data_IF_648528419388
#
_entry.id   IF_648528419388
#
_cell.length_a   1.000
_cell.length_b   1.000
_cell.length_c   1.000
_cell.angle_alpha   90.00
_cell.angle_beta   90.00
_cell.angle_gamma   90.00
#
_symmetry.space_group_name_H-M   'P 1'
#
loop_
_entity.id
_entity.type
_entity.pdbx_description
1 polymer ?
#
# COMPACT_ATOMS: atom_id res chain seq x y z
N UNK A 1 -11.49 -2.23 -2.77
CA UNK A 1 -11.12 -3.62 -2.40
C UNK A 1 -12.06 -4.89 -3.70
N UNK A 2 -11.36 -5.90 -3.41
CA UNK A 2 -11.58 -6.83 -4.27
C UNK A 2 -12.25 -8.06 -3.34
N UNK A 3 -12.52 -7.75 -2.27
CA UNK A 3 -13.47 -8.65 -1.69
C UNK A 3 -14.74 -7.94 -0.82
N UNK A 4 -16.36 -8.42 -1.58
CA UNK A 4 -17.42 -7.72 -1.49
C UNK A 4 -17.55 -7.52 0.03
N UNK A 5 -17.53 -8.26 1.13
CA UNK A 5 -17.56 -8.04 2.35
C UNK A 5 -16.68 -6.93 2.93
N UNK A 6 -15.59 -6.25 2.06
CA UNK A 6 -15.17 -4.89 3.12
C UNK A 6 -15.68 -3.83 2.63
N UNK A 7 -16.31 -3.04 1.90
CA UNK A 7 -17.20 -2.04 1.48
C UNK A 7 -18.38 -2.08 2.74
N UNK A 8 -18.83 -2.72 2.71
CA UNK A 8 -20.19 -3.04 3.88
C UNK A 8 -19.69 -2.93 5.37
N UNK A 9 -18.87 -3.82 5.76
CA UNK A 9 -18.08 -3.35 6.81
C UNK A 9 -17.12 -2.20 7.28
N UNK A 10 -16.60 -1.36 6.68
CA UNK A 10 -15.99 -0.47 6.44
C UNK A 10 -17.48 0.35 6.50
N UNK A 11 -18.23 0.81 5.52
CA UNK A 11 -19.57 1.60 5.61
C UNK A 11 -20.26 1.36 7.09
N UNK A 12 -20.15 0.26 7.49
CA UNK A 12 -20.65 -0.21 8.99
C UNK A 12 -20.09 0.38 10.21
N UNK A 13 -18.38 0.72 9.54
CA UNK A 13 -17.67 1.36 10.93
C UNK A 13 -16.96 2.58 11.03
N UNK A 14 -17.88 3.69 10.06
CA UNK A 14 -17.95 4.79 9.68
C UNK A 14 -18.80 5.56 9.46
N UNK A 15 -18.67 6.98 10.65
CA UNK A 15 -19.62 7.85 10.71
C UNK A 15 -20.77 7.93 9.88
N UNK A 16 -21.72 8.26 9.74
CA UNK A 16 -22.98 8.06 8.63
C UNK A 16 -22.87 10.07 8.08
N UNK A 17 -22.16 10.69 8.80
CA UNK A 17 -21.80 12.01 8.36
C UNK A 17 -20.74 12.46 7.63
N UNK A 18 -19.88 11.26 7.34
CA UNK A 18 -18.56 11.48 6.56
C UNK A 18 -18.84 11.58 4.90
N UNK A 19 -18.49 11.99 3.82
CA UNK A 19 -18.49 11.95 2.85
C UNK A 19 -17.33 11.10 2.51
N UNK A 20 -17.74 9.73 2.61
CA UNK A 20 -16.94 8.87 2.42
C UNK A 20 -17.95 7.37 1.47
N UNK A 21 -17.23 6.84 0.14
CA UNK A 21 -18.04 6.41 -0.71
C UNK A 21 -16.88 4.89 -0.51
N UNK A 22 -17.44 3.82 -0.18
CA UNK A 22 -17.05 2.44 -0.42
C UNK A 22 -17.16 1.81 -1.61
N UNK A 23 -16.41 1.39 -2.47
CA UNK A 23 -17.09 0.38 -3.50
C UNK A 23 -16.33 -0.50 -3.98
N UNK A 24 -16.38 -1.75 -3.64
CA UNK A 24 -15.84 -3.45 -4.38
C UNK A 24 -15.83 -3.00 -5.86
N UNK A 25 -13.79 -3.73 -6.09
CA UNK A 25 -13.58 -3.71 -7.44
C UNK A 25 -12.44 -3.40 -7.63
N UNK A 26 -11.61 -3.37 -9.21
CA UNK A 26 -10.51 -3.14 -9.23
C UNK A 26 -10.29 -1.39 -9.44
N UNK A 27 -9.21 -1.66 -8.81
CA UNK A 27 -8.28 0.29 -9.06
C UNK A 27 -8.05 0.22 -10.47
N UNK A 28 -8.38 -0.84 -11.50
CA UNK A 28 -8.25 -0.35 -13.01
C UNK A 28 -9.36 0.36 -13.77
N UNK A 29 -10.77 -0.18 -12.60
CA UNK A 29 -11.79 0.25 -13.02
C UNK A 29 -12.42 2.16 -12.97
N UNK A 30 -10.92 2.33 -12.53
CA UNK A 30 -11.26 3.93 -11.80
C UNK A 30 -10.73 4.28 -12.45
N UNK A 31 -10.58 4.20 -13.97
CA UNK A 31 -9.48 4.69 -15.07
C UNK A 31 -9.88 5.84 -15.89
N UNK A 32 -9.40 7.51 -16.12
CA UNK A 32 -10.37 8.26 -16.44
C UNK A 32 -10.95 9.29 -15.21
N UNK A 33 -10.84 8.66 -14.21
CA UNK A 33 -11.75 9.40 -13.15
C UNK A 33 -11.04 10.63 -12.64
N UNK A 34 -9.54 10.76 -12.62
CA UNK A 34 -8.90 11.31 -12.27
C UNK A 34 -9.18 12.43 -10.66
N UNK A 35 -8.20 11.41 -9.79
CA UNK A 35 -8.38 12.16 -8.58
C UNK A 35 -7.21 13.47 -7.87
N UNK A 36 -7.56 14.12 -6.84
CA UNK A 36 -6.27 15.06 -6.06
C UNK A 36 -5.25 13.88 -5.87
N UNK A 37 -5.91 13.15 -5.05
CA UNK A 37 -4.69 12.23 -4.49
C UNK A 37 -5.00 10.87 -4.68
N UNK A 38 -3.75 10.11 -4.53
CA UNK A 38 -4.29 8.08 -4.40
C UNK A 38 -3.45 7.96 -3.79
N UNK A 39 -4.16 7.20 -2.35
CA UNK A 39 -3.18 6.54 -1.56
C UNK A 39 -3.79 5.21 -1.15
N UNK A 40 -2.26 4.39 -1.40
CA UNK A 40 -2.58 2.98 -1.26
C UNK A 40 -1.72 2.49 0.31
N UNK A 41 -2.48 1.76 1.04
CA UNK A 41 -2.02 1.32 2.32
C UNK A 41 -1.94 0.07 2.54
N UNK A 42 -1.10 -0.76 2.97
CA UNK A 42 -0.87 -2.23 2.22
C UNK A 42 -1.06 -3.18 1.50
N UNK A 43 -0.80 -3.20 0.39
CA UNK A 43 -1.41 -3.29 -1.14
C UNK A 43 -0.25 -3.71 -1.97
N UNK A 44 0.69 -3.13 -2.14
CA UNK A 44 1.55 -3.53 -2.59
C UNK A 44 2.41 -4.72 -2.60
N UNK A 45 2.93 -5.04 -1.49
CA UNK A 45 3.26 -6.25 -0.92
C UNK A 45 2.86 -7.55 -1.07
N UNK A 46 1.30 -7.38 -1.54
CA UNK A 46 0.70 -8.56 -2.29
C UNK A 46 0.77 -8.80 -4.07
N UNK A 47 1.47 -7.35 -4.50
CA UNK A 47 1.58 -7.50 -6.03
C UNK A 47 2.98 -8.24 -6.81
N UNK A 48 2.87 -8.61 -7.65
CA UNK A 48 4.05 -8.97 -8.10
C UNK A 48 4.90 -7.35 -8.84
N UNK A 49 6.02 -7.60 -9.33
CA UNK A 49 6.53 -6.41 -9.90
C UNK A 49 5.62 -5.98 -11.10
N UNK A 50 5.22 -6.91 -12.22
CA UNK A 50 4.55 -6.43 -13.25
C UNK A 50 3.47 -5.73 -12.96
N UNK A 51 2.89 -6.19 -11.76
CA UNK A 51 1.08 -5.61 -11.55
C UNK A 51 1.67 -4.29 -10.44
N UNK A 52 2.53 -4.36 -9.83
CA UNK A 52 3.24 -2.68 -8.87
C UNK A 52 3.26 -1.61 -10.02
N UNK A 53 4.06 -2.31 -11.34
CA UNK A 53 4.21 -1.30 -12.15
C UNK A 53 3.26 -0.88 -12.77
N UNK A 54 2.55 -1.55 -13.56
CA UNK A 54 1.35 -1.32 -13.99
C UNK A 54 0.36 -0.25 -12.62
N UNK A 55 0.01 -0.39 -11.78
CA UNK A 55 -0.42 0.04 -10.23
C UNK A 55 0.15 1.74 -10.39
N UNK A 56 1.54 1.66 -10.34
CA UNK A 56 2.24 3.08 -10.07
C UNK A 56 2.05 3.93 -11.92
N UNK A 57 1.67 3.24 -13.11
CA UNK A 57 1.19 3.53 -13.75
C UNK A 57 -0.09 4.62 -13.93
N UNK A 58 -0.88 3.60 -13.40
CA UNK A 58 -2.49 3.83 -13.11
C UNK A 58 -2.35 5.26 -12.15
N UNK A 59 -1.82 4.97 -10.69
CA UNK A 59 -1.46 5.91 -10.10
C UNK A 59 -0.79 7.60 -10.56
N UNK A 60 0.59 7.76 -11.56
CA UNK A 60 0.93 8.54 -11.70
C UNK A 60 -0.03 9.35 -13.02
N UNK A 61 -0.79 8.60 -13.89
CA UNK A 61 -2.20 8.91 -14.67
C UNK A 61 -3.01 9.70 -13.90
N UNK A 62 -3.78 9.07 -12.97
CA UNK A 62 -5.04 9.39 -12.60
C UNK A 62 -4.82 10.34 -11.51
N UNK A 63 -3.73 10.74 -11.09
CA UNK A 63 -3.41 11.60 -9.51
C UNK A 63 -3.25 12.86 -10.09
N UNK A 64 -3.75 13.93 -9.74
CA UNK A 64 -3.87 15.11 -10.12
C UNK A 64 -2.56 16.16 -9.61
N UNK A 65 -2.51 16.27 -7.97
CA UNK A 65 -1.88 16.39 -7.27
C UNK A 65 -0.64 15.43 -6.91
N UNK A 66 -1.08 14.34 -6.81
CA UNK A 66 0.20 13.97 -6.42
C UNK A 66 -0.63 11.85 -5.22
N UNK A 67 0.56 11.16 -5.37
CA UNK A 67 0.11 9.67 -5.06
C UNK A 67 1.17 9.16 -3.86
N UNK A 68 0.63 8.37 -2.88
CA UNK A 68 1.16 7.69 -1.80
C UNK A 68 0.92 5.97 -2.11
N UNK A 69 2.32 5.27 -1.60
CA UNK A 69 1.90 4.05 -1.31
C UNK A 69 2.64 4.28 0.37
N UNK A 70 2.16 3.50 1.24
CA UNK A 70 2.09 3.06 2.51
C UNK A 70 2.21 1.54 2.59
N UNK A 71 3.56 1.06 2.21
CA UNK A 71 3.81 -0.62 2.85
C UNK A 71 4.82 -0.98 4.21
N UNK A 72 4.08 -1.92 4.21
CA UNK A 72 5.71 -2.75 5.23
C UNK A 72 6.87 -2.83 4.49
N UNK A 73 7.79 -2.39 5.01
CA UNK A 73 9.36 -2.61 5.11
C UNK A 73 9.72 -3.66 5.35
N UNK A 74 10.64 -4.29 4.33
CA UNK A 74 11.07 -5.98 4.33
C UNK A 74 12.58 -5.56 4.98
N UNK A 75 12.39 -5.34 6.73
CA UNK A 75 13.91 -5.07 7.39
C UNK A 75 13.67 -6.68 8.37
N UNK A 76 15.10 -7.50 8.75
CA UNK A 76 15.31 -8.67 9.36
C UNK A 76 14.64 -8.22 11.23
N UNK A 77 15.10 -7.06 11.65
CA UNK A 77 14.75 -7.08 13.07
C UNK A 77 13.01 -6.92 12.79
N UNK A 78 12.34 -6.59 11.84
CA UNK A 78 10.81 -6.56 11.92
C UNK A 78 10.18 -8.29 11.73
N UNK A 79 10.66 -8.99 10.55
CA UNK A 79 10.63 -10.26 10.31
C UNK A 79 10.98 -11.25 11.47
N UNK A 80 12.27 -10.79 12.30
CA UNK A 80 12.15 -11.93 13.71
C UNK A 80 11.51 -11.65 14.63
N UNK A 81 10.90 -10.13 14.91
CA UNK A 81 10.37 -9.25 16.26
C UNK A 81 9.09 -9.41 16.24
N UNK A 82 8.77 -9.31 14.96
CA UNK A 82 6.84 -8.98 14.80
C UNK A 82 6.34 -10.80 15.62
N UNK A 83 6.78 -12.10 15.43
CA UNK A 83 6.19 -13.20 15.88
C UNK A 83 6.37 -13.00 17.22
N UNK A 84 7.35 -12.38 17.71
CA UNK A 84 7.74 -12.89 19.02
C UNK A 84 6.79 -11.80 20.04
N UNK A 85 6.95 -10.22 19.26
CA UNK A 85 5.51 -9.41 19.75
C UNK A 85 4.35 -9.45 19.85
N UNK A 86 3.77 -9.93 18.50
CA UNK A 86 2.30 -10.56 18.33
C UNK A 86 2.09 -11.94 18.87
N UNK A 87 2.77 -12.55 19.58
CA UNK A 87 2.75 -13.85 20.78
C UNK A 87 2.37 -13.26 22.06
N UNK A 88 3.02 -12.36 22.59
CA UNK A 88 3.11 -11.59 23.67
C UNK A 88 2.17 -10.57 23.80
N UNK A 89 1.51 -9.89 22.70
CA UNK A 89 0.31 -9.06 22.49
C UNK A 89 -0.72 -9.79 22.45
N UNK A 90 -0.17 -11.67 22.10
CA UNK A 90 -1.78 -12.23 22.04
C UNK A 90 -2.78 -11.95 21.02
N UNK A 91 -2.26 -12.00 19.88
CA UNK A 91 -3.10 -11.44 19.06
C UNK A 91 -3.40 -12.70 18.06
N UNK A 92 -4.63 -12.64 17.40
CA UNK A 92 -5.48 -13.98 16.51
C UNK A 92 -4.11 -14.40 15.58
N UNK A 93 -3.92 -16.01 15.37
CA UNK A 93 -3.24 -16.74 14.96
C UNK A 93 -2.84 -16.01 13.24
N UNK A 94 -4.16 -15.62 12.53
CA UNK A 94 -4.40 -15.50 11.24
C UNK A 94 -3.33 -14.04 11.27
N UNK A 95 -3.63 -13.29 12.07
CA UNK A 95 -2.66 -12.04 12.04
C UNK A 95 -1.17 -12.35 12.76
N UNK A 96 -0.79 -13.10 13.10
CA UNK A 96 0.68 -13.23 13.61
C UNK A 96 1.13 -14.05 12.23
N UNK A 97 0.42 -15.05 11.72
CA UNK A 97 1.16 -15.40 10.36
C UNK A 97 1.07 -14.79 8.98
N UNK A 98 0.28 -13.50 8.82
CA UNK A 98 0.09 -12.64 7.97
C UNK A 98 0.65 -11.66 7.98
N UNK A 99 1.12 -10.97 9.00
CA UNK A 99 1.86 -10.14 9.34
C UNK A 99 3.31 -11.01 8.85
N UNK A 100 3.52 -11.63 9.56
CA UNK A 100 4.80 -12.39 9.09
C UNK A 100 5.21 -12.50 7.51
N UNK A 101 4.44 -12.91 7.04
CA UNK A 101 4.17 -12.58 5.50
C UNK A 101 4.32 -11.76 4.70
N UNK A 102 3.52 -11.12 5.16
CA UNK A 102 3.58 -9.44 4.84
C UNK A 102 4.74 -8.58 4.67
N UNK A 103 5.33 -8.81 6.20
CA UNK A 103 6.99 -8.45 6.18
C UNK A 103 8.05 -8.90 5.17
N UNK A 104 7.78 -10.48 4.95
CA UNK A 104 8.89 -10.98 4.45
C UNK A 104 8.63 -10.48 2.93
N UNK A 105 7.10 -10.36 2.41
CA UNK A 105 6.88 -10.39 0.81
C UNK A 105 7.39 -8.35 0.65
N UNK A 106 7.26 -7.52 1.54
CA UNK A 106 7.17 -5.90 1.57
C UNK A 106 8.84 -5.79 1.05
N UNK A 107 8.69 -4.38 0.40
CA UNK A 107 10.09 -4.38 -0.29
C UNK A 107 10.68 -3.34 0.68
N UNK A 108 12.16 -3.17 0.11
CA UNK A 108 13.63 -2.76 0.32
C UNK A 108 13.41 -1.17 -0.11
N UNK A 109 14.22 -0.20 0.20
CA UNK A 109 14.17 1.26 -0.15
C UNK A 109 14.88 0.90 -1.64
N UNK A 110 15.29 0.22 -1.80
CA UNK A 110 16.48 -0.13 -2.98
C UNK A 110 16.21 -1.04 -3.72
N UNK A 111 15.06 -1.48 -3.67
CA UNK A 111 13.70 -2.08 -4.94
C UNK A 111 12.86 -1.53 -5.60
N UNK A 112 12.91 -0.23 -5.34
CA UNK A 112 11.33 0.91 -5.63
C UNK A 112 12.56 1.82 -7.03
N UNK A 113 13.22 2.05 -6.25
CA UNK A 113 14.08 3.48 -7.90
C UNK A 113 13.99 2.14 -9.04
N UNK A 114 14.21 1.10 -9.36
CA UNK A 114 14.12 0.43 -10.69
C UNK A 114 12.82 -0.01 -11.20
N UNK A 115 11.31 -0.26 -10.20
CA UNK A 115 10.06 0.08 -10.47
C UNK A 115 9.34 0.87 -10.55
N UNK A 116 9.94 1.95 -10.59
CA UNK A 116 9.61 3.37 -10.63
C UNK A 116 9.85 3.67 -11.82
N UNK A 117 11.15 3.58 -12.31
CA UNK A 117 11.45 4.03 -14.00
C UNK A 117 10.94 3.03 -14.49
N UNK A 118 10.90 1.72 -14.26
CA UNK A 118 10.29 0.92 -15.39
C UNK A 118 8.66 1.48 -15.37
N UNK A 119 8.29 1.71 -14.49
CA UNK A 119 6.42 2.75 -14.25
C UNK A 119 6.47 4.08 -15.28
N UNK A 120 7.84 4.87 -15.73
CA UNK A 120 7.98 5.92 -16.68
C UNK A 120 7.84 6.73 -15.49
N UNK A 121 7.98 7.07 -14.11
CA UNK A 121 8.21 7.89 -12.86
C UNK A 121 9.62 8.42 -13.04
N UNK A 122 9.85 9.42 -13.50
CA UNK A 122 11.41 10.31 -13.62
C UNK A 122 11.97 10.37 -11.89
N UNK A 123 13.45 10.11 -12.10
CA UNK A 123 14.58 9.77 -11.18
C UNK A 123 14.52 10.98 -10.62
N UNK A 124 14.44 10.72 -9.22
CA UNK A 124 14.18 11.84 -8.14
C UNK A 124 12.55 12.50 -7.91
N UNK A 125 11.69 12.34 -8.95
CA UNK A 125 10.18 12.77 -8.89
C UNK A 125 9.59 12.07 -7.74
N UNK A 126 9.82 10.68 -7.26
CA UNK A 126 9.25 9.85 -5.92
C UNK A 126 10.21 10.02 -4.27
N UNK A 127 9.74 10.13 -3.60
CA UNK A 127 10.54 9.98 -2.26
C UNK A 127 10.47 9.20 -2.17
N UNK A 128 11.43 8.21 -1.11
CA UNK A 128 11.38 7.23 -0.71
C UNK A 128 11.73 7.18 1.02
N UNK A 129 10.65 7.44 1.82
CA UNK A 129 10.66 7.72 3.09
C UNK A 129 10.75 6.96 3.97
N UNK A 130 11.67 6.00 5.27
CA UNK A 130 11.13 5.03 6.10
C UNK A 130 10.35 5.99 6.82
N UNK A 131 9.22 5.37 7.36
CA UNK A 131 8.10 5.82 8.58
C UNK A 131 8.34 4.76 9.82
N UNK A 132 8.66 4.69 10.88
CA UNK A 132 8.54 4.26 12.32
C UNK A 132 7.03 4.22 11.93
N UNK A 133 6.48 1.86 12.93
CA UNK A 133 7.19 1.35 12.75
C UNK A 133 7.27 0.24 11.45
N UNK A 134 8.37 0.19 11.07
CA UNK A 134 9.08 -0.39 9.50
C UNK A 134 7.74 -0.22 8.77
N UNK A 135 7.70 1.19 8.51
CA UNK A 135 6.96 1.07 7.07
C UNK A 135 7.62 1.87 6.31
N UNK A 136 7.32 1.74 4.83
CA UNK A 136 8.57 2.37 3.84
C UNK A 136 6.97 3.50 2.87
N UNK A 137 7.56 4.26 3.06
CA UNK A 137 6.35 5.24 2.02
C UNK A 137 7.16 5.89 0.91
N UNK A 138 6.59 5.84 -0.12
CA UNK A 138 6.99 6.35 -1.32
C UNK A 138 5.81 7.09 -2.04
N UNK A 139 6.80 8.29 -2.07
CA UNK A 139 5.88 10.04 -1.91
C UNK A 139 6.02 10.32 -3.55
N UNK A 140 5.03 11.17 -4.12
CA UNK A 140 5.05 11.81 -5.13
C UNK A 140 4.30 13.24 -5.18
N UNK A 141 4.74 14.67 -5.49
CA UNK A 141 3.82 15.35 -5.12
C UNK A 141 4.12 15.89 -6.72
N UNK A 142 3.18 16.78 -7.37
CA UNK A 142 3.41 17.36 -8.32
C UNK A 142 3.32 18.80 -9.04
#
# INVERSE_FOLDING_TARGET
>A
DLNPNSAPAAAAATAPDLPITYRTGDYADLTGRRFDLIVSSLVAHHMTDPQLIAFLRFMEAEARVGWMVNDVHRHRLAYLGYPLLARVMRWHRIVREDGTLSIARGLRPAEWPPLLAQAGIPSGAAHIVRRFPFRLCVERLR
#
